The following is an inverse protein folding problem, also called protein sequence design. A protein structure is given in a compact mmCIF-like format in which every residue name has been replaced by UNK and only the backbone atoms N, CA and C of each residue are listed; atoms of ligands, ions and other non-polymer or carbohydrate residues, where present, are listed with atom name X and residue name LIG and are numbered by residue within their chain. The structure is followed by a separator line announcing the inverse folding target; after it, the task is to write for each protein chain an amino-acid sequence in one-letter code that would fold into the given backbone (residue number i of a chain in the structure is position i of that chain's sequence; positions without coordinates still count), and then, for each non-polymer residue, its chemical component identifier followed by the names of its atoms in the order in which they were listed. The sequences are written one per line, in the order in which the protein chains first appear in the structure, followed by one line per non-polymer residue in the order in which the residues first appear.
data_IF_467672504698
#
_entry.id   IF_467672504698
#
_cell.length_a   1.000
_cell.length_b   1.000
_cell.length_c   1.000
_cell.angle_alpha   90.00
_cell.angle_beta   90.00
_cell.angle_gamma   90.00
#
_symmetry.space_group_name_H-M   'P 1'
#
loop_
_entity.id
_entity.type
_entity.pdbx_description
1 polymer ?
#
# COMPACT_ATOMS: atom_id res chain seq x y z
N UNK A 1 2.13 2.53 6.85
CA UNK A 1 1.32 3.44 7.97
C UNK A 1 0.04 4.40 7.32
N UNK A 2 -0.39 4.06 6.13
CA UNK A 2 -1.51 4.63 5.08
C UNK A 2 -2.84 4.19 5.55
N UNK A 3 -2.66 3.29 6.14
CA UNK A 3 -3.92 2.62 6.62
C UNK A 3 -5.07 3.02 7.46
N UNK A 4 -6.13 3.55 6.53
CA UNK A 4 -7.26 4.28 7.84
C UNK A 4 -6.96 5.53 8.22
N UNK A 5 -5.88 6.80 7.18
CA UNK A 5 -5.75 7.99 8.02
C UNK A 5 -5.26 8.70 6.96
N UNK A 6 -5.88 10.03 6.88
CA UNK A 6 -5.36 10.82 5.79
C UNK A 6 -3.94 11.05 5.71
N UNK A 7 -3.50 11.26 4.34
CA UNK A 7 -1.84 10.99 3.96
C UNK A 7 -1.43 12.50 4.31
N UNK A 8 -1.84 12.99 4.87
CA UNK A 8 -1.21 14.24 5.97
C UNK A 8 -0.70 13.94 7.19
N UNK A 9 -1.36 13.31 7.75
CA UNK A 9 -0.85 12.37 9.06
C UNK A 9 0.24 11.80 8.61
N UNK A 10 0.27 10.97 7.92
CA UNK A 10 1.20 10.21 7.19
C UNK A 10 2.75 10.86 7.27
N UNK A 11 2.25 12.10 6.54
CA UNK A 11 3.68 13.07 6.30
C UNK A 11 4.03 13.56 7.32
N UNK A 12 3.13 14.31 8.83
CA UNK A 12 3.82 14.24 9.84
C UNK A 12 4.37 13.36 10.59
N UNK A 13 4.21 11.74 10.40
CA UNK A 13 4.63 10.78 11.35
C UNK A 13 6.19 10.56 10.74
N UNK A 14 5.92 10.58 9.21
CA UNK A 14 7.61 10.81 8.53
C UNK A 14 8.31 11.65 8.82
N UNK A 15 7.87 12.47 8.74
CA UNK A 15 8.53 14.23 9.46
C UNK A 15 9.43 13.53 10.47
N UNK A 16 8.45 13.39 11.67
CA UNK A 16 9.07 12.86 13.09
C UNK A 16 10.35 11.88 12.87
N UNK A 17 9.62 11.09 12.59
CA UNK A 17 10.99 9.80 12.28
C UNK A 17 12.40 10.30 11.53
N UNK A 18 12.44 11.08 10.86
CA UNK A 18 13.08 11.86 9.80
C UNK A 18 14.14 12.67 11.09
N UNK A 19 13.12 13.66 11.36
CA UNK A 19 13.66 14.70 12.42
C UNK A 19 14.59 13.70 13.60
N UNK A 20 14.40 12.66 14.40
CA UNK A 20 15.16 12.12 14.75
C UNK A 20 15.90 11.53 14.37
N UNK A 21 16.50 11.04 12.96
CA UNK A 21 17.07 10.10 12.60
C UNK A 21 16.93 8.56 12.26
N UNK A 22 15.70 8.30 12.68
CA UNK A 22 14.75 6.98 12.74
C UNK A 22 13.78 6.25 11.57
N UNK A 23 14.58 6.47 10.52
CA UNK A 23 14.69 6.20 9.53
C UNK A 23 15.34 5.32 8.51
N UNK A 24 16.51 4.43 9.48
CA UNK A 24 16.88 3.47 9.01
C UNK A 24 16.10 2.06 9.64
N UNK A 25 16.64 1.07 9.55
CA UNK A 25 16.13 -0.19 9.91
C UNK A 25 16.80 -0.13 10.98
N UNK A 26 18.28 -0.09 11.39
CA UNK A 26 18.69 -0.51 12.61
C UNK A 26 17.99 0.84 13.98
N UNK A 27 17.81 1.90 13.31
CA UNK A 27 17.31 2.70 14.81
C UNK A 27 15.70 2.29 14.70
N UNK A 28 15.10 2.00 13.85
CA UNK A 28 13.51 1.58 14.07
C UNK A 28 13.44 0.51 14.97
N UNK A 29 14.61 -0.85 14.68
CA UNK A 29 14.85 -2.13 15.43
C UNK A 29 15.03 -1.67 16.76
N UNK A 30 16.31 -1.13 16.77
CA UNK A 30 15.86 -1.22 18.62
C UNK A 30 15.00 -0.52 19.27
N UNK A 31 14.04 0.35 18.65
CA UNK A 31 13.08 1.14 19.19
C UNK A 31 12.19 0.61 20.39
N UNK A 32 11.82 0.29 21.48
CA UNK A 32 10.34 -0.47 21.99
C UNK A 32 9.00 -0.07 20.91
N UNK A 33 7.69 -1.17 20.89
CA UNK A 33 6.90 -0.58 20.40
C UNK A 33 6.18 0.34 21.27
N UNK A 34 6.37 0.98 22.17
CA UNK A 34 5.51 1.87 22.82
C UNK A 34 6.40 3.25 22.25
N UNK A 35 7.73 3.49 22.23
CA UNK A 35 8.62 4.18 21.40
C UNK A 35 7.82 4.68 20.45
N UNK A 36 7.99 3.87 19.42
CA UNK A 36 7.71 3.65 18.22
C UNK A 36 6.35 4.27 17.59
N UNK A 37 5.40 3.84 18.43
CA UNK A 37 3.82 4.07 18.96
C UNK A 37 4.00 5.54 18.97
N UNK A 38 4.59 6.65 20.32
CA UNK A 38 4.92 7.68 20.13
C UNK A 38 4.92 8.38 19.34
N UNK A 39 5.88 8.12 18.56
CA UNK A 39 6.65 8.91 17.27
C UNK A 39 5.62 9.17 16.17
N UNK A 40 5.18 7.75 15.76
CA UNK A 40 3.98 8.03 14.79
C UNK A 40 2.63 8.40 15.08
N UNK A 41 2.25 8.45 16.29
CA UNK A 41 1.00 8.84 16.64
C UNK A 41 0.40 9.91 15.67
N UNK A 42 0.62 10.98 15.02
CA UNK A 42 -0.32 11.35 13.99
C UNK A 42 -0.89 10.43 12.92
N UNK A 43 -0.80 9.45 12.75
CA UNK A 43 -0.88 8.18 11.87
C UNK A 43 -1.97 7.70 12.20
N UNK A 44 -2.41 7.67 13.40
CA UNK A 44 -3.74 7.17 13.98
C UNK A 44 -3.56 5.85 14.01
N UNK A 45 -4.19 4.82 14.65
CA UNK A 45 -4.02 3.41 15.48
C UNK A 45 -2.68 3.23 15.73
N UNK A 46 -2.19 4.04 16.24
CA UNK A 46 -0.82 4.33 16.05
C UNK A 46 0.09 2.82 16.65
N UNK A 47 -0.31 2.50 17.88
CA UNK A 47 -0.23 1.28 18.63
C UNK A 47 -0.30 -0.10 17.52
N UNK A 48 -1.64 -0.50 17.00
CA UNK A 48 -1.13 -1.51 16.05
C UNK A 48 -0.15 -0.77 14.74
N UNK A 49 -0.07 -0.01 14.45
CA UNK A 49 1.02 0.12 13.42
C UNK A 49 2.28 0.61 13.57
N UNK A 50 2.77 0.31 15.19
CA UNK A 50 3.97 0.39 15.59
C UNK A 50 4.11 -1.47 16.19
N UNK A 51 3.20 -2.07 16.54
CA UNK A 51 3.54 -3.27 16.13
C UNK A 51 3.82 -3.60 14.71
N UNK A 52 2.71 -3.84 13.86
CA UNK A 52 2.96 -3.88 12.27
C UNK A 52 4.25 -3.62 12.42
N UNK A 53 5.11 -2.63 12.04
CA UNK A 53 6.66 -1.80 11.41
C UNK A 53 7.86 -2.97 12.85
N UNK A 54 7.34 -3.36 13.62
CA UNK A 54 8.36 -4.21 14.86
C UNK A 54 8.30 -5.54 14.58
N UNK A 55 6.63 -5.86 13.48
CA UNK A 55 6.83 -7.47 13.48
C UNK A 55 7.60 -7.13 12.17
N UNK A 56 7.15 -6.48 11.30
CA UNK A 56 8.55 -6.41 9.81
C UNK A 56 9.98 -6.14 10.10
N UNK A 57 9.91 -5.61 11.13
CA UNK A 57 11.84 -5.55 11.82
C UNK A 57 12.23 -6.43 11.94
N UNK A 58 11.33 -7.02 12.87
CA UNK A 58 11.61 -8.33 13.46
C UNK A 58 12.07 -9.63 12.20
N UNK A 59 11.16 -9.81 11.60
CA UNK A 59 11.27 -10.77 9.95
C UNK A 59 12.45 -10.26 9.65
N UNK A 60 12.64 -8.67 9.22
CA UNK A 60 13.91 -8.63 8.98
C UNK A 60 15.20 -8.79 8.85
N UNK A 61 15.16 -8.86 10.36
CA UNK A 61 16.21 -9.42 11.01
C UNK A 61 16.55 -10.63 11.17
N UNK A 62 15.75 -11.25 11.46
CA UNK A 62 15.33 -12.93 11.82
C UNK A 62 15.75 -13.53 10.60
N UNK A 63 15.41 -12.99 9.34
CA UNK A 63 15.74 -14.05 8.02
C UNK A 63 16.96 -13.56 7.20
N UNK A 64 17.13 -12.47 7.47
CA UNK A 64 17.83 -11.70 6.37
C UNK A 64 18.89 -10.75 7.03
N UNK A 65 18.80 -10.41 8.52
CA UNK A 65 20.12 -9.70 8.97
C UNK A 65 19.74 -8.62 8.64
N UNK A 66 19.10 -8.09 8.52
CA UNK A 66 18.75 -6.58 8.29
C UNK A 66 18.68 -5.77 7.23
N UNK A 67 19.26 -6.66 6.01
CA UNK A 67 19.54 -6.29 5.03
C UNK A 67 17.96 -5.97 4.02
N UNK A 68 17.72 -4.81 4.31
CA UNK A 68 16.46 -4.74 3.66
C UNK A 68 16.70 -5.10 1.94
N UNK A 69 17.69 -4.47 1.39
CA UNK A 69 18.24 -4.42 0.11
C UNK A 69 18.26 -5.63 -0.80
N UNK A 70 18.86 -6.24 0.15
CA UNK A 70 18.63 -8.49 -0.38
C UNK A 70 17.40 -8.62 -0.19
N UNK A 71 16.46 -8.78 0.71
CA UNK A 71 15.15 -8.79 0.94
C UNK A 71 14.34 -8.58 -0.07
N UNK A 72 14.35 -7.37 -0.74
CA UNK A 72 13.48 -6.72 -1.73
C UNK A 72 14.27 -7.17 -2.84
N UNK A 73 15.35 -7.76 -2.79
CA UNK A 73 15.95 -8.17 -4.34
C UNK A 73 15.01 -9.40 -4.83
N UNK A 74 14.65 -9.90 -4.06
CA UNK A 74 13.75 -11.60 -4.06
C UNK A 74 12.89 -11.22 -5.82
N UNK A 75 12.88 -12.24 -6.46
CA UNK A 75 11.69 -12.06 -7.48
C UNK A 75 10.52 -12.19 -6.73
N UNK A 76 9.26 -11.58 -7.39
CA UNK A 76 8.35 -10.44 -7.66
C UNK A 76 7.33 -11.86 -6.40
N UNK A 77 6.97 -13.15 -7.19
CA UNK A 77 6.32 -14.15 -5.98
C UNK A 77 6.87 -14.72 -5.07
N UNK A 78 7.96 -15.00 -4.83
CA UNK A 78 8.90 -15.30 -3.61
C UNK A 78 8.62 -14.15 -2.40
N UNK A 79 8.72 -13.22 -2.86
CA UNK A 79 8.50 -11.83 -2.27
C UNK A 79 7.23 -11.66 -1.54
N UNK A 80 6.36 -11.29 -2.73
CA UNK A 80 4.85 -11.81 -2.11
C UNK A 80 4.74 -12.41 -0.88
N UNK A 81 5.01 -13.65 -1.48
CA UNK A 81 4.37 -15.04 -0.68
C UNK A 81 5.41 -14.74 0.85
N UNK A 82 6.43 -14.14 0.88
CA UNK A 82 7.11 -13.90 2.02
C UNK A 82 6.72 -12.61 3.00
N UNK A 83 6.50 -11.77 2.44
CA UNK A 83 5.73 -10.55 2.32
C UNK A 83 3.98 -10.87 3.72
N UNK A 84 3.02 -11.46 2.89
CA UNK A 84 2.45 -12.09 3.41
C UNK A 84 1.85 -12.64 4.74
N UNK A 85 3.10 -13.61 4.41
CA UNK A 85 3.81 -13.95 6.12
C UNK A 85 3.66 -13.13 7.45
N UNK A 86 3.97 -11.60 7.22
CA UNK A 86 4.65 -10.73 8.53
C UNK A 86 3.69 -10.22 8.63
N UNK A 87 3.27 -10.30 10.07
CA UNK A 87 2.24 -9.86 10.95
C UNK A 87 1.66 -8.57 10.22
N UNK A 88 0.73 -8.27 9.58
CA UNK A 88 -0.24 -6.77 9.41
C UNK A 88 0.01 -6.39 8.48
N UNK A 89 0.86 -7.32 6.91
CA UNK A 89 1.07 -6.76 5.98
C UNK A 89 -0.02 -8.01 5.04
N UNK A 90 -1.30 -7.31 4.57
CA UNK A 90 -2.25 -7.87 4.01
C UNK A 90 -2.22 -8.06 2.31
N UNK A 91 -2.55 -8.11 1.55
CA UNK A 91 -2.46 -8.15 -0.10
C UNK A 91 -2.24 -7.05 -0.51
N UNK A 92 -2.94 -5.79 -0.24
CA UNK A 92 -2.52 -4.45 -0.59
C UNK A 92 -1.59 -3.81 -0.17
N UNK A 93 -1.09 -3.84 0.84
CA UNK A 93 0.09 -3.63 1.31
C UNK A 93 1.54 -4.52 1.07
N UNK A 94 1.30 -5.68 0.72
CA UNK A 94 2.54 -6.88 0.00
C UNK A 94 2.85 -6.07 -1.69
N UNK A 95 1.16 -5.62 -2.31
CA UNK A 95 1.86 -5.39 -3.87
C UNK A 95 2.17 -4.09 -3.88
N UNK A 96 1.82 -2.94 -2.80
CA UNK A 96 2.57 -1.61 -2.72
C UNK A 96 4.04 -1.51 -2.28
N UNK A 97 4.54 -2.61 -1.51
CA UNK A 97 5.82 -2.49 -1.13
C UNK A 97 6.61 -3.38 -2.60
N UNK A 98 5.81 -4.04 -3.24
CA UNK A 98 6.39 -4.41 -4.60
C UNK A 98 6.47 -3.51 -5.36
N UNK A 99 5.79 -3.16 -6.12
CA UNK A 99 5.71 -1.65 -6.91
C UNK A 99 6.64 -0.07 -6.45
N UNK A 100 6.24 0.06 -4.94
CA UNK A 100 6.88 1.16 -4.69
C UNK A 100 7.83 1.29 -4.10
N UNK A 101 8.56 -0.53 -3.50
CA UNK A 101 10.04 -0.13 -2.75
C UNK A 101 10.60 -1.40 -3.60
N UNK A 102 9.93 -2.25 -3.89
CA UNK A 102 10.94 -3.19 -4.53
C UNK A 102 11.22 -3.23 -6.21
N UNK A 103 10.34 -2.11 -6.84
CA UNK A 103 10.14 -1.63 -7.96
C UNK A 103 9.92 -2.74 -8.69
N UNK A 104 9.24 -3.61 -8.58
CA UNK A 104 8.50 -5.02 -8.97
C UNK A 104 7.41 -4.84 -9.58
N UNK A 105 6.76 -5.17 -11.04
CA UNK A 105 5.66 -5.29 -11.37
C UNK A 105 4.69 -5.89 -10.63
N UNK A 106 3.56 -5.46 -9.75
CA UNK A 106 2.32 -6.18 -8.75
C UNK A 106 1.38 -5.29 -9.18
N UNK A 107 0.66 -4.77 -9.91
CA UNK A 107 -0.80 -4.42 -9.45
C UNK A 107 -1.39 -4.08 -8.39
N UNK A 108 -1.26 -2.78 -7.72
CA UNK A 108 -2.20 -2.66 -6.34
C UNK A 108 -3.75 -2.12 -6.20
N UNK A 109 -4.62 -2.52 -5.88
CA UNK A 109 -6.09 -2.47 -5.41
C UNK A 109 -5.94 -2.03 -4.71
N UNK A 110 -6.70 -0.91 -4.16
CA UNK A 110 -7.19 -0.37 -2.99
C UNK A 110 -8.75 0.09 -3.54
N UNK A 111 -8.99 0.17 -1.97
CA UNK A 111 -10.15 0.99 -1.98
C UNK A 111 -11.17 1.97 -2.80
N UNK A 112 -10.40 2.76 -3.58
CA UNK A 112 -10.53 3.65 -4.94
C UNK A 112 -11.29 2.78 -6.19
N UNK A 113 -9.66 1.80 -5.94
CA UNK A 113 -9.57 1.00 -7.47
C UNK A 113 -11.20 0.04 -7.29
N UNK A 114 -11.41 -1.04 -6.08
CA UNK A 114 -12.69 -1.52 -6.28
C UNK A 114 -14.08 -0.61 -6.41
N UNK A 115 -14.07 0.19 -5.86
CA UNK A 115 -15.62 1.48 -5.97
C UNK A 115 -15.30 1.63 -7.59
N UNK A 116 -14.40 2.30 -8.14
CA UNK A 116 -14.58 2.76 -9.51
C UNK A 116 -14.71 2.02 -10.25
N UNK A 117 -14.33 0.34 -10.15
CA UNK A 117 -14.42 -0.72 -11.00
C UNK A 117 -16.30 -1.07 -10.85
N UNK A 118 -16.42 -1.40 -10.16
CA UNK A 118 -17.70 -1.92 -9.08
C UNK A 118 -18.70 -0.84 -9.91
N UNK A 119 -18.65 0.33 -9.32
CA UNK A 119 -19.58 1.60 -9.95
C UNK A 119 -19.52 1.97 -11.29
N UNK A 120 -18.69 1.31 -12.26
CA UNK A 120 -18.49 1.30 -13.28
C UNK A 120 -19.21 -0.05 -14.35
N UNK A 121 -19.51 -0.71 -13.13
CA UNK A 121 -20.04 -2.20 -13.92
C UNK A 121 -19.36 -2.76 -14.66
N UNK A 122 -17.90 -2.95 -14.03
CA UNK A 122 -16.94 -3.73 -15.07
C UNK A 122 -16.64 -5.02 -14.10
N UNK A 123 -16.74 -5.35 -12.80
CA UNK A 123 -16.18 -6.03 -11.67
C UNK A 123 -17.84 -6.31 -10.75
N UNK A 124 -17.66 -7.32 -10.31
CA UNK A 124 -18.58 -7.55 -9.67
C UNK A 124 -18.83 -6.68 -7.80
N UNK A 125 -19.55 -6.29 -7.25
CA UNK A 125 -19.54 -5.76 -6.36
C UNK A 125 -18.51 -7.03 -4.53
N UNK A 126 -18.69 -7.71 -4.91
CA UNK A 126 -18.10 -8.89 -3.79
C UNK A 126 -16.72 -9.60 -4.46
N UNK A 127 -16.15 -8.42 -5.85
CA UNK A 127 -14.91 -9.25 -6.52
C UNK A 127 -13.99 -9.09 -4.87
N UNK A 128 -12.59 -10.28 -5.46
CA UNK A 128 -11.99 -10.53 -4.10
C UNK A 128 -10.22 -10.13 -4.76
N UNK A 129 -10.07 -9.30 -3.44
CA UNK A 129 -8.84 -8.22 -3.79
C UNK A 129 -7.70 -9.15 -5.20
N UNK A 130 -7.23 -10.10 -4.49
CA UNK A 130 -6.48 -11.39 -5.57
C UNK A 130 -7.07 -11.12 -6.43
N UNK A 131 -8.54 -11.29 -7.20
CA UNK A 131 -9.24 -11.68 -8.63
C UNK A 131 -9.22 -9.88 -9.10
N UNK A 132 -9.17 -9.48 -8.71
CA UNK A 132 -9.28 -8.08 -9.25
C UNK A 132 -7.67 -7.60 -9.77
N UNK A 133 -6.43 -8.23 -8.64
CA UNK A 133 -5.42 -7.79 -9.50
C UNK A 133 -5.19 -8.67 -10.07
N UNK A 134 -5.67 -9.87 -10.29
CA UNK A 134 -5.20 -10.90 -11.33
C UNK A 134 -5.93 -10.14 -12.40
N UNK A 135 -7.12 -9.93 -12.18
CA UNK A 135 -7.72 -9.27 -13.62
C UNK A 135 -6.69 -8.11 -14.46
N UNK A 136 -5.92 -6.91 -13.58
CA UNK A 136 -5.18 -5.91 -13.85
C UNK A 136 -3.59 -6.53 -14.81
N UNK A 137 -3.24 -7.71 -13.97
CA UNK A 137 -1.98 -8.23 -13.75
C UNK A 137 -2.76 -9.13 -15.17
N UNK A 138 -3.30 -9.25 -16.17
CA UNK A 138 -3.52 -10.59 -16.92
C UNK A 138 -3.74 -9.22 -18.32
N UNK A 139 -4.00 -8.14 -17.89
CA UNK A 139 -4.99 -7.01 -18.96
C UNK A 139 -4.05 -6.37 -19.75
N UNK A 140 -2.66 -5.77 -18.48
CA UNK A 140 -1.98 -5.02 -18.56
C UNK A 140 -0.07 -5.60 -18.92
N UNK A 141 0.51 -4.72 -19.87
CA UNK A 141 1.39 -5.33 -19.93
C UNK A 141 2.23 -5.09 -18.48
N UNK A 142 3.11 -5.43 -17.60
CA UNK A 142 3.93 -5.56 -16.27
C UNK A 142 4.92 -4.64 -16.57
N UNK A 143 4.67 -3.03 -16.25
CA UNK A 143 5.54 -2.19 -16.23
C UNK A 143 5.16 -1.32 -14.95
N UNK A 144 6.45 -1.44 -14.23
CA UNK A 144 6.19 -0.77 -12.85
C UNK A 144 5.96 0.61 -12.85
N UNK A 145 6.07 1.49 -13.82
CA UNK A 145 5.85 3.05 -14.18
C UNK A 145 4.78 3.25 -14.80
N UNK A 146 3.79 2.50 -15.40
CA UNK A 146 2.70 2.21 -16.11
C UNK A 146 1.62 2.31 -14.57
N UNK A 147 2.04 0.90 -14.19
CA UNK A 147 1.31 0.51 -12.90
C UNK A 147 1.48 1.43 -11.55
N UNK A 148 2.33 2.22 -11.22
CA UNK A 148 2.45 3.25 -10.04
C UNK A 148 1.66 4.57 -10.74
N UNK A 149 1.32 4.85 -11.93
CA UNK A 149 1.13 6.05 -12.47
C UNK A 149 -1.07 5.89 -12.87
N UNK A 150 -1.04 4.60 -13.49
CA UNK A 150 -2.25 3.60 -13.19
C UNK A 150 -2.98 4.09 -12.06
N UNK A 151 -2.40 3.63 -10.72
CA UNK A 151 -2.83 3.47 -9.44
C UNK A 151 -3.10 4.67 -9.27
N UNK A 152 -2.09 5.81 -9.20
CA UNK A 152 -2.37 7.08 -8.47
C UNK A 152 -3.30 7.86 -9.10
N UNK A 153 -3.36 7.71 -10.65
CA UNK A 153 -4.21 8.21 -11.08
C UNK A 153 -6.06 7.60 -10.47
N UNK A 154 -6.27 5.92 -10.61
CA UNK A 154 -7.59 5.80 -9.80
C UNK A 154 -7.61 6.50 -8.30
N UNK A 155 -6.23 6.61 -7.47
CA UNK A 155 -6.38 7.19 -6.24
C UNK A 155 -6.87 8.40 -6.49
N UNK A 156 -6.39 9.23 -7.31
CA UNK A 156 -6.80 10.63 -7.61
C UNK A 156 -8.29 11.06 -7.95
N UNK A 157 -8.94 10.02 -8.69
CA UNK A 157 -9.98 9.96 -9.51
C UNK A 157 -10.98 9.46 -8.19
N UNK A 158 -10.62 8.45 -7.31
CA UNK A 158 -11.87 8.24 -6.20
C UNK A 158 -11.77 9.52 -5.01
N UNK A 159 -10.67 9.80 -5.08
CA UNK A 159 -10.78 10.89 -4.11
C UNK A 159 -10.75 11.91 -4.54
N UNK A 160 -11.29 13.07 -5.43
CA UNK A 160 -11.97 13.67 -6.45
C UNK A 160 -13.13 13.64 -6.45
N UNK A 161 -13.81 12.78 -7.32
CA UNK A 161 -14.77 12.48 -7.68
C UNK A 161 -15.56 11.25 -7.36
N UNK A 162 -14.61 9.87 -7.38
CA UNK A 162 -15.65 8.28 -7.14
C UNK A 162 -15.71 8.58 -5.47
N UNK A 163 -16.47 9.84 -4.47
CA UNK A 163 -16.80 9.34 -3.21
C UNK A 163 -17.60 8.75 -2.89
N UNK A 164 -18.11 8.89 -1.37
CA UNK A 164 -19.15 8.09 -0.98
C UNK A 164 -20.83 8.69 -1.50
N UNK A 165 -20.04 10.00 -1.79
CA UNK A 165 -21.23 10.65 -2.95
C UNK A 165 -20.69 11.15 -3.95
N UNK A 166 -21.17 10.49 -5.27
CA UNK A 166 -20.21 10.62 -6.29
C UNK A 166 -20.22 12.11 -7.05
N UNK A 167 -19.20 12.58 -7.55
CA UNK A 167 -19.52 13.24 -8.21
C UNK A 167 -19.30 13.52 -9.81
N UNK A 168 -20.26 12.55 -10.34
CA UNK A 168 -19.85 11.98 -12.23
C UNK A 168 -19.98 13.14 -12.92
N UNK A 169 -20.75 14.12 -13.06
CA UNK A 169 -21.09 15.04 -13.83
C UNK A 169 -19.48 16.05 -13.91
N UNK A 170 -18.60 15.66 -13.74
CA UNK A 170 -16.80 16.38 -13.84
C UNK A 170 -15.92 15.56 -13.45
N UNK A 171 -16.28 13.95 -13.52
CA UNK A 171 -15.57 12.67 -13.51
C UNK A 171 -14.70 12.76 -15.00
N UNK A 172 -13.37 12.82 -15.25
CA UNK A 172 -13.08 12.27 -16.44
C UNK A 172 -13.06 10.81 -16.69
N UNK A 173 -14.10 9.63 -15.89
CA UNK A 173 -14.40 8.81 -16.35
C UNK A 173 -16.28 8.78 -16.33
N UNK A 174 -16.83 9.73 -17.52
CA UNK A 174 -18.09 9.91 -16.74
C UNK A 174 -18.19 9.51 -18.62
N UNK A 175 -19.24 8.19 -18.49
CA UNK A 175 -19.93 8.10 -20.26
C UNK A 175 -19.22 6.75 -20.02
N UNK A 176 -18.26 6.41 -19.04
CA UNK A 176 -17.48 4.91 -19.23
C UNK A 176 -18.10 3.85 -18.39
N UNK A 177 -18.79 3.80 -18.91
CA UNK A 177 -19.97 2.32 -18.25
C UNK A 177 -20.06 1.51 -19.55
N UNK A 178 -20.40 0.12 -19.28
CA UNK A 178 -20.63 -0.98 -19.70
C UNK A 178 -22.45 -0.69 -20.22
N UNK A 179 -22.23 -0.67 -21.68
CA UNK A 179 -23.48 -0.21 -22.44
C UNK A 179 -24.31 -1.42 -22.60
#
# INVERSE_FOLDING_TARGET
MTQNTAWKNVKQSIACLRRNNLLDFEALHRLSESELALLIRSSGYYNQKARKLKAFCEHLQTRWQGDLSLFLSQETGPLRKELLQIYGIGPETADSILLYAAFQPSFVVDTYTCRIFHRHGWVAEDIGYDELRDYFMDCLEPDVEYFQEYHALLVRAGHLYCRRKPFCDFCPLNGWTEG
#
